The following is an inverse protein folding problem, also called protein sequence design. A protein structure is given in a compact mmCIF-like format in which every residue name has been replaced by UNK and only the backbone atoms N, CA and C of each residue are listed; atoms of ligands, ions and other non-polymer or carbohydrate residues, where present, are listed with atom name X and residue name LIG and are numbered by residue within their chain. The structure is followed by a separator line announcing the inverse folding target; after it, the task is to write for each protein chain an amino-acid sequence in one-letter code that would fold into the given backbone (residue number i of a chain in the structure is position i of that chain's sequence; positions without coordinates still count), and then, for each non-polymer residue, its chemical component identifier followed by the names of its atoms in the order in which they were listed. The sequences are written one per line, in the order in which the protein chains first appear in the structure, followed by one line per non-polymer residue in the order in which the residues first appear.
data_IF_580450979259
#
_entry.id   IF_580450979259
#
_cell.length_a   1.000
_cell.length_b   1.000
_cell.length_c   1.000
_cell.angle_alpha   90.00
_cell.angle_beta   90.00
_cell.angle_gamma   90.00
#
_symmetry.space_group_name_H-M   'P 1'
#
loop_
_entity.id
_entity.type
_entity.pdbx_description
1 polymer ?
#
# COMPACT_ATOMS: atom_id res chain seq x y z
N UNK A 1 1.65 -28.61 3.97
CA UNK A 1 1.56 -27.35 5.07
C UNK A 1 1.64 -26.26 3.68
N UNK A 2 2.79 -26.06 2.93
CA UNK A 2 2.96 -25.15 1.93
C UNK A 2 0.99 -24.60 0.84
N UNK A 3 0.54 -26.04 0.54
CA UNK A 3 -0.42 -25.99 -0.84
C UNK A 3 -1.93 -24.85 0.54
N UNK A 4 -2.11 -25.58 1.75
CA UNK A 4 -2.87 -25.17 2.18
C UNK A 4 -2.52 -22.95 2.64
N UNK A 5 -1.59 -23.26 2.71
CA UNK A 5 -1.10 -21.89 3.14
C UNK A 5 -1.13 -20.96 1.91
N UNK A 6 -0.92 -21.53 0.45
CA UNK A 6 -1.09 -20.62 -0.64
C UNK A 6 -2.93 -20.64 -0.75
N UNK A 7 -3.59 -21.52 -0.21
CA UNK A 7 -5.25 -21.41 -0.59
C UNK A 7 -5.56 -20.48 0.37
N UNK A 8 -5.47 -20.07 1.66
CA UNK A 8 -5.64 -18.78 2.79
C UNK A 8 -5.29 -17.57 1.95
N UNK A 9 -4.24 -17.40 1.03
CA UNK A 9 -3.58 -16.22 0.81
C UNK A 9 -4.42 -15.98 -0.19
N UNK A 10 -4.95 -17.02 -1.06
CA UNK A 10 -5.60 -16.54 -2.51
C UNK A 10 -6.96 -16.20 -1.79
N UNK A 11 -7.24 -16.80 -0.87
CA UNK A 11 -9.04 -16.73 -0.59
C UNK A 11 -9.10 -15.79 0.34
N UNK A 12 -7.94 -15.37 1.24
CA UNK A 12 -7.79 -13.93 1.60
C UNK A 12 -7.53 -12.67 0.83
N UNK A 13 -6.72 -12.80 -0.18
CA UNK A 13 -6.73 -11.95 -1.22
C UNK A 13 -8.38 -11.44 -2.46
N UNK A 14 -8.55 -12.45 -2.99
CA UNK A 14 -9.75 -12.84 -3.22
C UNK A 14 -10.96 -12.12 -2.43
N UNK A 15 -10.86 -12.12 -1.02
CA UNK A 15 -12.38 -11.38 -0.35
C UNK A 15 -12.07 -10.21 0.04
N UNK A 16 -10.08 -9.55 0.02
CA UNK A 16 -10.21 -8.25 0.09
C UNK A 16 -10.63 -7.55 -1.27
N UNK A 17 -10.39 -8.07 -2.68
CA UNK A 17 -11.00 -7.67 -3.55
C UNK A 17 -12.53 -7.37 -3.57
N UNK A 18 -13.48 -8.06 -3.55
CA UNK A 18 -14.71 -8.36 -2.99
C UNK A 18 -15.17 -7.47 -2.13
N UNK A 19 -14.17 -7.17 -1.39
CA UNK A 19 -14.62 -5.85 -0.12
C UNK A 19 -14.60 -4.46 -0.66
N UNK A 20 -14.03 -4.60 -1.90
CA UNK A 20 -13.29 -3.31 -2.58
C UNK A 20 -14.76 -3.08 -3.58
N UNK A 21 -15.36 -4.28 -4.13
CA UNK A 21 -16.18 -3.87 -4.75
C UNK A 21 -17.73 -3.88 -3.93
N UNK A 22 -17.63 -4.49 -3.04
CA UNK A 22 -18.85 -3.98 -2.04
C UNK A 22 -19.13 -2.71 -1.24
N UNK A 23 -17.53 -2.41 -1.09
CA UNK A 23 -17.28 -0.96 -0.81
C UNK A 23 -17.94 0.13 -1.64
N UNK A 24 -18.24 -0.23 -2.86
CA UNK A 24 -18.90 0.66 -4.30
C UNK A 24 -19.78 0.45 -4.43
N UNK A 25 -20.74 -0.34 -3.26
CA UNK A 25 -22.18 -0.62 -3.94
C UNK A 25 -22.74 0.20 -3.59
N UNK A 26 -22.86 1.57 -2.71
CA UNK A 26 -23.68 2.66 -2.01
C UNK A 26 -23.35 3.77 -3.71
N UNK A 27 -22.25 3.61 -4.08
CA UNK A 27 -22.11 4.75 -5.66
C UNK A 27 -23.05 4.08 -6.52
N UNK A 28 -23.40 2.85 -6.43
CA UNK A 28 -24.75 3.01 -7.72
C UNK A 28 -26.37 3.72 -6.96
N UNK A 29 -26.25 4.00 -5.90
CA UNK A 29 -27.53 5.00 -5.59
C UNK A 29 -27.11 6.66 -5.34
N UNK A 30 -26.04 6.62 -5.36
CA UNK A 30 -25.77 8.32 -4.88
C UNK A 30 -24.32 8.65 -5.65
N UNK A 31 -25.29 9.75 -6.75
CA UNK A 31 -24.17 10.30 -7.99
C UNK A 31 -23.54 11.13 -7.38
N UNK A 32 -23.43 12.13 -6.64
CA UNK A 32 -22.43 12.99 -6.24
C UNK A 32 -22.17 12.77 -4.81
N UNK A 33 -21.09 12.88 -4.13
CA UNK A 33 -20.09 12.50 -3.07
C UNK A 33 -19.80 14.36 -2.77
N UNK A 34 -19.85 14.91 -1.52
CA UNK A 34 -19.10 16.11 -1.04
C UNK A 34 -17.90 15.88 -0.59
N UNK A 35 -16.83 17.17 -1.26
CA UNK A 35 -15.87 16.93 -1.06
C UNK A 35 -15.22 16.47 0.44
N UNK A 36 -15.43 17.08 1.31
CA UNK A 36 -15.29 17.00 3.09
C UNK A 36 -15.73 14.90 3.53
N UNK A 37 -16.62 14.59 2.28
CA UNK A 37 -16.55 13.31 2.81
C UNK A 37 -16.03 12.08 2.02
N UNK A 38 -15.56 12.87 0.94
CA UNK A 38 -14.21 12.32 0.08
C UNK A 38 -12.92 12.66 0.73
N UNK A 39 -12.63 13.38 1.35
CA UNK A 39 -11.69 13.85 2.10
C UNK A 39 -11.58 12.93 3.41
N UNK A 40 -12.68 12.47 3.96
CA UNK A 40 -12.10 11.89 4.86
C UNK A 40 -12.50 10.86 5.03
N UNK A 41 -13.41 9.74 3.91
CA UNK A 41 -12.96 8.53 3.23
C UNK A 41 -11.45 8.17 2.98
N UNK A 42 -10.85 9.38 2.53
CA UNK A 42 -8.88 9.02 1.46
C UNK A 42 -8.48 9.35 2.94
N UNK A 43 -8.49 9.98 3.68
CA UNK A 43 -7.98 10.11 5.00
C UNK A 43 -8.04 8.63 6.37
N UNK A 44 -9.14 8.72 6.28
CA UNK A 44 -9.46 6.92 6.78
C UNK A 44 -8.65 6.17 6.06
N UNK A 45 -8.69 5.97 4.74
CA UNK A 45 -7.88 4.45 3.90
C UNK A 45 -6.37 4.99 4.29
N UNK A 46 -5.77 6.15 3.87
CA UNK A 46 -4.38 6.54 4.35
C UNK A 46 -3.86 6.11 6.01
N UNK A 47 -4.80 6.25 7.08
CA UNK A 47 -4.89 5.94 8.01
C UNK A 47 -4.89 4.47 8.83
N UNK A 48 -5.64 4.00 7.67
CA UNK A 48 -5.61 1.99 8.17
C UNK A 48 -4.91 1.70 7.53
N UNK A 49 -3.77 2.28 6.32
CA UNK A 49 -2.96 1.35 5.54
C UNK A 49 -1.60 1.83 6.26
N UNK A 50 -1.46 2.78 6.76
CA UNK A 50 -0.47 3.11 7.50
C UNK A 50 -0.11 2.30 8.60
N UNK A 51 -0.88 2.24 9.72
CA UNK A 51 -1.19 1.30 10.90
C UNK A 51 -0.99 -0.02 10.34
N UNK A 52 -1.42 -0.55 9.58
CA UNK A 52 -1.22 -1.80 8.55
C UNK A 52 0.46 -2.21 8.26
N UNK A 53 0.81 -0.99 7.59
CA UNK A 53 1.89 -0.90 7.24
C UNK A 53 2.99 -1.01 8.40
N UNK A 54 2.72 -0.28 9.76
CA UNK A 54 3.84 -0.35 10.94
C UNK A 54 3.53 -1.96 11.67
N UNK A 55 2.30 -1.96 12.28
CA UNK A 55 2.11 -3.36 13.09
C UNK A 55 1.98 -4.37 12.72
N UNK A 56 1.39 -4.76 10.91
CA UNK A 56 1.34 -5.97 10.57
C UNK A 56 2.88 -6.11 9.62
N UNK A 57 3.41 -4.79 9.57
CA UNK A 57 4.91 -5.25 8.20
C UNK A 57 5.61 -5.40 9.00
N UNK A 58 5.67 -3.87 9.48
CA UNK A 58 7.33 -3.75 10.23
C UNK A 58 7.84 -4.11 11.44
N UNK A 59 6.95 -4.18 12.43
CA UNK A 59 6.93 -4.53 13.47
C UNK A 59 7.25 -6.24 13.22
N UNK A 60 6.51 -7.01 12.48
CA UNK A 60 6.42 -8.88 12.38
C UNK A 60 8.16 -8.74 11.45
N UNK A 61 8.21 -7.91 10.61
CA UNK A 61 9.42 -8.22 10.18
C UNK A 61 11.14 -7.59 10.90
N UNK A 62 10.59 -7.08 11.77
CA UNK A 62 12.08 -6.89 12.60
C UNK A 62 12.07 -7.74 13.46
N UNK A 63 10.78 -8.43 13.83
CA UNK A 63 10.65 -9.73 14.57
C UNK A 63 11.61 -11.14 14.18
N UNK A 64 11.14 -11.00 13.04
CA UNK A 64 11.70 -12.30 11.76
C UNK A 64 13.34 -12.06 11.61
N UNK A 65 13.97 -10.83 10.85
CA UNK A 65 15.03 -10.40 10.79
C UNK A 65 15.87 -10.79 12.52
N UNK A 66 15.48 -10.16 13.49
CA UNK A 66 16.44 -10.62 14.67
C UNK A 66 16.30 -12.23 14.77
N UNK A 67 15.32 -12.88 14.36
CA UNK A 67 15.56 -14.27 14.64
C UNK A 67 16.48 -15.30 13.70
N UNK A 68 16.68 -14.32 12.42
CA UNK A 68 17.50 -14.79 11.33
C UNK A 68 19.17 -14.15 11.23
N UNK A 69 19.42 -12.91 11.43
CA UNK A 69 20.36 -12.42 11.77
C UNK A 69 21.02 -11.81 13.48
N UNK A 70 22.14 -12.38 13.47
CA UNK A 70 22.93 -12.35 14.89
C UNK A 70 23.47 -10.41 14.66
N UNK A 71 23.54 -10.38 16.29
CA UNK A 71 23.90 -8.07 16.44
C UNK A 71 22.54 -7.70 16.74
N UNK A 72 22.64 -6.60 17.77
CA UNK A 72 21.33 -5.44 17.92
C UNK A 72 21.05 -4.79 16.23
N UNK A 73 22.22 -3.98 15.43
CA UNK A 73 22.22 -3.20 14.56
C UNK A 73 21.61 -3.72 12.98
N UNK A 74 22.51 -5.08 12.72
CA UNK A 74 22.09 -5.31 11.32
C UNK A 74 20.76 -5.88 11.22
N UNK A 75 19.83 -6.58 12.12
CA UNK A 75 18.57 -7.16 11.79
C UNK A 75 17.87 -5.50 11.26
N UNK A 76 17.67 -4.43 12.24
CA UNK A 76 17.43 -2.97 12.20
C UNK A 76 17.48 -2.68 11.17
N UNK A 77 18.53 -2.61 10.30
CA UNK A 77 19.25 -2.11 9.14
C UNK A 77 18.88 -2.43 7.72
N UNK A 78 19.21 -4.28 8.15
CA UNK A 78 18.09 -4.70 7.05
C UNK A 78 16.58 -4.17 6.69
N UNK A 79 15.79 -4.05 7.58
CA UNK A 79 14.63 -4.22 7.59
C UNK A 79 14.73 -2.38 7.09
N UNK A 80 14.60 -1.34 7.45
CA UNK A 80 15.05 -0.25 6.88
C UNK A 80 15.80 0.06 5.70
N UNK A 81 16.59 -1.08 5.11
CA UNK A 81 17.00 -0.74 3.79
C UNK A 81 15.72 -1.36 2.70
N UNK A 82 15.04 -2.28 3.50
CA UNK A 82 14.42 -2.94 2.78
C UNK A 82 12.84 -1.94 2.39
N UNK A 83 12.52 -1.58 3.66
CA UNK A 83 11.73 -0.34 3.69
C UNK A 83 12.00 0.96 2.90
N UNK A 84 12.94 1.67 2.73
CA UNK A 84 13.60 2.18 1.75
C UNK A 84 14.06 1.48 -0.23
N UNK A 85 14.11 0.76 -0.34
CA UNK A 85 14.15 -0.33 -1.38
C UNK A 85 12.90 -0.08 -2.08
N UNK A 86 11.91 -0.61 -1.02
CA UNK A 86 10.79 -0.47 -1.44
C UNK A 86 10.07 0.85 -1.68
N UNK A 87 10.23 1.84 -0.68
CA UNK A 87 10.14 3.13 -1.39
C UNK A 87 10.73 3.72 -2.86
N UNK A 88 11.78 3.43 -2.72
CA UNK A 88 12.82 3.81 -4.11
C UNK A 88 11.98 2.69 -5.51
N UNK A 89 11.23 1.68 -5.42
CA UNK A 89 10.49 0.70 -6.40
C UNK A 89 9.87 1.86 -6.55
N UNK A 90 8.50 2.01 -5.74
CA UNK A 90 7.91 3.39 -5.97
C UNK A 90 7.59 3.86 -6.23
N UNK A 91 8.64 5.08 -5.91
CA UNK A 91 8.97 6.46 -6.61
C UNK A 91 9.40 6.01 -7.94
N UNK A 92 10.15 5.17 -8.89
CA UNK A 92 10.52 4.79 -10.02
C UNK A 92 9.47 4.46 -10.46
N UNK A 93 8.63 3.98 -10.24
CA UNK A 93 7.28 3.13 -11.14
C UNK A 93 6.58 4.59 -11.40
N UNK A 94 6.24 5.33 -10.19
CA UNK A 94 5.98 6.76 -10.59
C UNK A 94 6.70 7.56 -11.76
N UNK A 95 7.79 7.55 -11.79
CA UNK A 95 8.78 8.07 -12.94
C UNK A 95 8.65 7.91 -14.17
N UNK A 96 8.20 6.25 -14.01
CA UNK A 96 8.56 5.34 -15.20
C UNK A 96 7.00 5.24 -16.04
N UNK A 97 6.08 5.58 -15.24
CA UNK A 97 4.51 5.78 -15.89
C UNK A 97 4.00 6.65 -15.75
N UNK A 98 4.55 7.86 -16.33
CA UNK A 98 3.56 8.81 -16.18
C UNK A 98 2.37 8.88 -16.90
N UNK A 99 1.51 8.75 -15.91
CA UNK A 99 -0.09 9.32 -15.69
C UNK A 99 -0.81 10.26 -16.31
N UNK A 100 -0.96 10.39 -17.51
CA UNK A 100 -2.11 11.80 -18.09
C UNK A 100 -3.18 12.26 -16.71
N UNK A 101 -2.59 13.17 -16.26
CA UNK A 101 -4.28 13.60 -15.20
C UNK A 101 -5.08 14.22 -16.76
N UNK A 102 -6.33 13.84 -16.96
CA UNK A 102 -6.97 14.35 -17.65
C UNK A 102 -7.53 15.87 -17.34
N UNK A 103 -7.07 16.35 -16.29
CA UNK A 103 -7.66 17.67 -15.35
C UNK A 103 -6.13 18.51 -15.61
N UNK A 104 -5.42 17.94 -14.65
CA UNK A 104 -4.39 18.44 -14.26
C UNK A 104 -2.93 18.22 -15.19
N UNK A 105 -3.19 17.66 -16.32
CA UNK A 105 -2.00 18.04 -17.19
C UNK A 105 -0.67 16.90 -17.24
N UNK A 106 0.11 16.70 -17.91
CA UNK A 106 1.17 15.73 -17.87
C UNK A 106 1.70 16.01 -16.42
N UNK A 107 2.12 14.77 -15.14
CA UNK A 107 2.68 15.08 -14.11
C UNK A 107 4.09 13.77 -14.41
N UNK A 108 4.97 14.18 -14.02
CA UNK A 108 6.22 13.57 -14.85
C UNK A 108 7.63 14.39 -14.59
N UNK A 109 8.78 13.57 -15.24
CA UNK A 109 10.13 14.45 -15.64
C UNK A 109 9.94 15.45 -16.69
N UNK A 110 8.48 15.50 -17.24
CA UNK A 110 8.04 16.45 -18.44
C UNK A 110 7.31 17.51 -18.68
N UNK A 111 7.33 17.94 -16.95
CA UNK A 111 6.97 19.27 -16.69
C UNK A 111 8.20 19.89 -16.27
N UNK A 112 9.30 19.81 -16.49
CA UNK A 112 10.53 20.62 -16.43
C UNK A 112 11.39 20.85 -17.54
N UNK A 113 10.49 21.33 -18.95
CA UNK A 113 11.93 21.94 -19.56
C UNK A 113 11.13 23.71 -19.82
#
# INVERSE_FOLDING_TARGET
MMASNVLIAVGASAAAGAATGLGALPLLLVKRISPRTEDAMLGFAAGVMTAAAFFSLLLRGLDAARAQIEGQVAPVASVAAALLAGAVVIGLIEWYAPHEHFIHGRQGRSTRA
#
